data_IF_083304435093
#
_entry.id   IF_083304435093
#
_cell.length_a   1.000
_cell.length_b   1.000
_cell.length_c   1.000
_cell.angle_alpha   90.00
_cell.angle_beta   90.00
_cell.angle_gamma   90.00
#
_symmetry.space_group_name_H-M   'P 1'
#
loop_
_entity.id
_entity.type
_entity.pdbx_description
1 polymer ?
#
# COMPACT_ATOMS: atom_id res chain seq x y z
N UNK A 1 -36.69 25.65 8.98
CA UNK A 1 -35.96 26.46 9.80
C UNK A 1 -35.66 25.33 10.84
N UNK A 2 -35.06 24.19 10.79
CA UNK A 2 -34.19 22.94 11.62
C UNK A 2 -33.06 24.15 11.82
N UNK A 3 -33.27 24.50 13.41
CA UNK A 3 -31.88 24.88 14.46
C UNK A 3 -31.43 23.04 15.17
N UNK A 4 -29.96 23.39 14.36
CA UNK A 4 -29.20 21.95 14.52
C UNK A 4 -29.10 22.01 16.15
N UNK A 5 -29.42 21.20 16.95
CA UNK A 5 -28.45 20.47 17.83
C UNK A 5 -27.72 19.05 17.50
N UNK A 6 -27.71 18.45 15.87
CA UNK A 6 -26.89 17.87 15.69
C UNK A 6 -25.03 18.24 15.05
N UNK A 7 -25.16 19.41 15.51
CA UNK A 7 -23.76 20.00 14.68
C UNK A 7 -22.96 20.48 16.34
N UNK A 8 -24.00 20.29 17.34
CA UNK A 8 -22.99 20.14 18.66
C UNK A 8 -22.90 18.77 19.64
N UNK A 9 -23.52 18.08 18.83
CA UNK A 9 -22.98 16.57 19.48
C UNK A 9 -21.75 15.86 18.18
N UNK A 10 -21.12 15.11 18.91
CA UNK A 10 -19.40 15.36 18.56
C UNK A 10 -19.97 13.44 18.14
N UNK A 11 -21.16 12.96 18.87
CA UNK A 11 -21.01 11.83 18.44
C UNK A 11 -22.27 11.64 17.29
N UNK A 12 -23.33 12.42 17.00
CA UNK A 12 -23.62 12.71 15.67
C UNK A 12 -23.21 13.04 14.39
N UNK A 13 -22.06 13.92 14.70
CA UNK A 13 -21.10 14.39 13.40
C UNK A 13 -19.91 13.11 13.16
N UNK A 14 -20.14 12.40 14.43
CA UNK A 14 -18.66 11.20 13.69
C UNK A 14 -19.99 9.90 12.90
N UNK A 15 -21.09 9.58 13.22
CA UNK A 15 -21.53 8.57 12.36
C UNK A 15 -21.91 9.62 11.19
N UNK A 16 -22.22 10.79 10.88
CA UNK A 16 -22.26 11.55 9.66
C UNK A 16 -21.23 11.26 8.64
N UNK A 17 -20.24 11.62 9.30
CA UNK A 17 -19.06 11.88 8.63
C UNK A 17 -18.39 10.15 8.04
N UNK A 18 -18.66 9.06 9.03
CA UNK A 18 -18.37 7.90 8.27
C UNK A 18 -19.86 7.34 7.53
N UNK A 19 -20.74 7.89 7.42
CA UNK A 19 -21.62 7.47 6.13
C UNK A 19 -21.33 8.95 5.11
N UNK A 20 -20.73 9.74 5.15
CA UNK A 20 -20.33 10.70 4.65
C UNK A 20 -18.86 9.92 3.37
N UNK A 21 -17.81 9.07 4.23
CA UNK A 21 -16.74 8.55 4.02
C UNK A 21 -17.06 7.40 2.90
N UNK A 22 -18.24 6.51 3.38
CA UNK A 22 -18.81 5.66 2.70
C UNK A 22 -19.65 5.71 1.56
N UNK A 23 -20.00 6.46 1.53
CA UNK A 23 -20.70 7.64 -0.03
C UNK A 23 -19.55 8.12 -0.75
N UNK A 24 -18.51 7.95 -0.67
CA UNK A 24 -17.40 8.88 -1.08
C UNK A 24 -17.95 10.69 -1.53
N UNK A 25 -18.69 11.06 -0.08
CA UNK A 25 -18.96 12.24 -0.44
C UNK A 25 -18.42 13.43 1.07
N UNK A 26 -16.82 13.02 1.20
CA UNK A 26 -16.10 13.65 2.46
C UNK A 26 -16.27 15.46 2.62
N UNK A 27 -16.66 16.13 1.52
CA UNK A 27 -16.90 17.37 0.87
C UNK A 27 -18.25 17.95 2.02
N UNK A 28 -19.11 17.12 2.22
CA UNK A 28 -19.89 17.54 2.75
C UNK A 28 -20.05 16.96 4.53
N UNK A 29 -19.02 16.25 5.08
CA UNK A 29 -18.41 16.24 6.53
C UNK A 29 -17.64 17.53 6.56
N UNK A 30 -16.84 17.72 6.01
CA UNK A 30 -15.64 18.87 5.85
C UNK A 30 -16.50 20.20 6.12
N UNK A 31 -17.30 19.93 5.45
CA UNK A 31 -18.36 21.64 5.55
C UNK A 31 -19.12 21.64 6.75
N UNK A 32 -19.93 20.72 7.12
CA UNK A 32 -20.34 20.42 8.85
C UNK A 32 -19.51 20.45 9.44
N UNK A 33 -18.19 20.24 9.63
CA UNK A 33 -17.27 20.26 10.91
C UNK A 33 -16.25 21.51 10.97
N UNK A 34 -17.07 22.61 10.26
CA UNK A 34 -16.57 24.00 9.88
C UNK A 34 -17.91 24.13 11.44
N UNK A 35 -18.55 23.86 11.42
CA UNK A 35 -20.00 24.64 12.75
C UNK A 35 -19.36 23.48 13.62
N UNK A 36 -18.72 22.49 14.18
CA UNK A 36 -18.54 22.01 15.29
C UNK A 36 -17.75 22.69 16.35
N UNK A 37 -17.85 23.12 17.36
CA UNK A 37 -17.48 23.57 18.66
C UNK A 37 -16.89 22.27 19.81
N UNK A 38 -15.46 22.71 19.74
CA UNK A 38 -14.91 21.82 21.19
C UNK A 38 -14.73 20.30 19.91
N UNK A 39 -14.29 20.12 18.69
CA UNK A 39 -14.23 18.81 18.32
C UNK A 39 -13.44 17.78 18.90
N UNK A 40 -14.10 16.62 19.18
CA UNK A 40 -13.22 15.16 20.21
C UNK A 40 -12.21 14.74 19.52
N UNK A 41 -11.11 13.93 19.94
CA UNK A 41 -10.44 12.96 19.23
C UNK A 41 -11.42 11.51 17.88
N UNK A 42 -12.60 11.54 18.58
CA UNK A 42 -12.73 10.72 17.48
C UNK A 42 -13.50 11.15 16.44
N UNK A 43 -14.32 12.54 16.71
CA UNK A 43 -14.60 13.37 15.16
C UNK A 43 -13.29 13.65 14.21
N UNK A 44 -12.60 14.12 14.56
CA UNK A 44 -10.85 14.38 13.95
C UNK A 44 -10.81 12.68 13.10
N UNK A 45 -10.95 11.83 14.28
CA UNK A 45 -9.90 10.35 14.18
C UNK A 45 -11.19 9.98 12.52
N UNK A 46 -12.22 10.15 12.71
CA UNK A 46 -13.26 9.77 11.08
C UNK A 46 -12.79 10.66 10.42
N UNK A 47 -12.10 12.19 10.39
CA UNK A 47 -12.00 12.99 9.21
C UNK A 47 -11.20 12.63 8.54
N UNK A 48 -9.94 12.33 9.71
CA UNK A 48 -8.85 12.25 8.63
C UNK A 48 -8.89 10.80 8.11
N UNK A 49 -9.59 9.67 8.86
CA UNK A 49 -9.51 8.51 7.99
C UNK A 49 -10.26 8.29 6.62
N UNK A 50 -11.40 9.34 6.82
CA UNK A 50 -12.40 9.70 5.57
C UNK A 50 -12.04 10.26 4.41
N UNK A 51 -11.13 11.46 4.72
CA UNK A 51 -10.10 11.91 3.92
C UNK A 51 -9.12 11.17 2.73
N UNK A 52 -8.72 10.67 3.99
CA UNK A 52 -7.75 9.54 3.06
C UNK A 52 -8.64 7.92 2.24
N UNK A 53 -9.69 7.92 2.81
CA UNK A 53 -10.49 6.73 2.18
C UNK A 53 -11.05 7.18 0.76
N UNK A 54 -11.17 8.68 1.15
CA UNK A 54 -12.11 9.64 -0.34
C UNK A 54 -10.92 9.71 -1.11
N UNK A 55 -9.68 9.59 -1.22
CA UNK A 55 -8.72 10.22 -2.18
C UNK A 55 -8.05 11.62 -1.81
N UNK A 56 -7.97 12.02 -0.61
CA UNK A 56 -7.64 13.52 -0.24
C UNK A 56 -6.88 13.64 0.76
N UNK A 57 -5.76 12.46 0.93
CA UNK A 57 -4.78 12.38 1.98
C UNK A 57 -4.17 13.84 2.36
N UNK A 58 -4.31 14.99 1.40
CA UNK A 58 -3.81 16.36 1.85
C UNK A 58 -4.46 17.20 2.75
N UNK A 59 -6.03 16.85 2.49
CA UNK A 59 -6.63 17.14 3.65
C UNK A 59 -6.51 16.50 4.86
N UNK A 60 -6.54 15.35 4.64
CA UNK A 60 -6.23 14.41 6.05
C UNK A 60 -5.07 14.76 7.06
N UNK A 61 -3.66 15.61 6.24
CA UNK A 61 -2.76 16.23 7.03
C UNK A 61 -3.24 17.94 7.31
N UNK A 62 -4.12 18.32 7.03
CA UNK A 62 -4.59 19.28 7.31
C UNK A 62 -5.29 19.27 8.79
N UNK A 63 -6.77 18.12 8.87
CA UNK A 63 -7.33 17.58 10.32
C UNK A 63 -6.40 17.38 11.25
N UNK A 64 -5.52 17.09 11.12
CA UNK A 64 -4.40 16.33 11.71
C UNK A 64 -3.41 17.44 12.98
N UNK A 65 -3.02 18.77 11.55
CA UNK A 65 -2.59 19.70 12.55
C UNK A 65 -3.77 20.40 12.99
N UNK A 66 -4.81 20.54 12.34
CA UNK A 66 -5.83 20.98 13.32
C UNK A 66 -6.35 20.17 14.69
N UNK A 67 -6.40 19.67 14.78
CA UNK A 67 -6.49 18.43 15.56
C UNK A 67 -5.23 19.15 16.80
N UNK A 68 -4.18 19.05 16.77
CA UNK A 68 -3.63 19.71 17.34
C UNK A 68 -3.37 20.97 17.98
N UNK A 69 -3.18 21.69 16.79
CA UNK A 69 -3.83 23.24 17.09
C UNK A 69 -5.20 23.71 18.33
N UNK A 70 -6.26 22.88 17.96
CA UNK A 70 -6.89 22.36 19.24
C UNK A 70 -6.69 21.86 20.59
N UNK A 71 -5.41 21.55 20.46
CA UNK A 71 -4.57 21.01 21.58
C UNK A 71 -5.54 19.70 22.20
N UNK A 72 -6.01 18.72 20.99
CA UNK A 72 -6.66 17.18 21.22
C UNK A 72 -5.56 16.46 20.84
N UNK A 73 -4.92 15.81 21.81
CA UNK A 73 -4.28 14.42 21.67
C UNK A 73 -4.35 13.04 20.38
N UNK A 74 -3.23 12.99 19.66
CA UNK A 74 -3.84 11.83 18.87
C UNK A 74 -3.36 10.34 19.24
N UNK A 75 -4.23 9.69 18.99
CA UNK A 75 -4.02 8.51 19.04
C UNK A 75 -3.92 7.18 18.47
N UNK A 76 -3.60 6.09 18.17
CA UNK A 76 -2.63 5.20 17.16
C UNK A 76 -3.75 5.06 16.18
N UNK A 77 -5.10 5.38 16.12
CA UNK A 77 -6.22 5.56 14.97
C UNK A 77 -5.89 6.86 14.08
N UNK A 78 -5.49 8.21 14.81
CA UNK A 78 -4.85 9.12 13.78
C UNK A 78 -3.52 9.15 13.64
N UNK A 79 -2.67 8.76 14.41
CA UNK A 79 -1.87 8.16 13.64
C UNK A 79 -1.66 7.17 12.01
N UNK A 80 -2.36 6.40 12.56
CA UNK A 80 -2.49 5.10 11.40
C UNK A 80 -2.76 5.90 10.17
N UNK A 81 -3.67 6.75 10.18
CA UNK A 81 -4.51 7.52 9.00
C UNK A 81 -3.72 8.18 8.55
N UNK A 82 -3.11 9.09 9.22
CA UNK A 82 -1.62 10.19 8.90
C UNK A 82 -0.79 9.42 8.22
N UNK A 83 -0.36 8.08 8.93
CA UNK A 83 1.07 7.44 8.17
C UNK A 83 0.37 7.27 6.67
N UNK A 84 -0.55 6.56 6.78
CA UNK A 84 -1.33 6.34 5.30
C UNK A 84 -1.52 7.33 4.62
N UNK A 85 -1.77 8.88 4.71
CA UNK A 85 -1.74 9.74 3.88
C UNK A 85 -0.64 10.13 3.66
N UNK A 86 0.54 10.05 4.21
CA UNK A 86 2.07 10.36 3.57
C UNK A 86 2.74 9.62 2.95
N UNK A 87 2.04 8.11 2.94
CA UNK A 87 2.55 7.10 1.99
C UNK A 87 1.91 7.44 0.54
N UNK A 88 0.78 7.58 0.68
CA UNK A 88 -0.33 8.24 -0.41
C UNK A 88 0.39 9.48 -0.83
N UNK A 89 0.96 10.51 -0.15
CA UNK A 89 1.39 11.68 -1.09
C UNK A 89 3.03 11.59 -1.53
N UNK A 90 3.64 10.43 -1.01
CA UNK A 90 4.99 10.22 -0.71
C UNK A 90 5.51 11.75 -0.05
N UNK A 91 4.77 11.53 1.15
CA UNK A 91 5.55 13.36 1.77
C UNK A 91 6.72 12.84 2.56
N UNK A 92 7.71 12.94 2.18
CA UNK A 92 8.76 12.01 3.41
C UNK A 92 9.01 12.99 4.25
N UNK A 93 8.86 14.20 4.30
CA UNK A 93 9.38 15.60 5.57
C UNK A 93 7.91 15.29 6.43
N UNK A 94 6.88 15.36 6.36
CA UNK A 94 5.80 15.12 7.26
C UNK A 94 5.76 13.59 7.95
N UNK A 95 5.67 12.67 7.49
CA UNK A 95 6.09 11.44 7.47
C UNK A 95 6.88 11.35 8.31
N UNK A 96 8.50 11.73 8.75
CA UNK A 96 9.52 11.75 8.88
C UNK A 96 9.40 12.42 10.92
N UNK A 97 8.84 13.19 10.25
CA UNK A 97 8.55 14.41 11.57
C UNK A 97 7.46 13.83 12.20
N UNK A 98 6.42 13.13 11.53
CA UNK A 98 5.11 12.47 12.38
C UNK A 98 5.63 10.95 13.18
N UNK A 99 7.07 10.44 12.73
CA UNK A 99 7.34 9.10 13.37
C UNK A 99 8.03 9.84 14.75
N UNK A 100 8.69 10.52 15.12
CA UNK A 100 9.46 11.18 16.28
C UNK A 100 8.11 10.82 17.42
N UNK A 101 6.63 11.43 17.18
CA UNK A 101 5.46 11.30 18.03
C UNK A 101 5.26 9.93 18.33
N UNK A 102 4.72 9.30 16.94
CA UNK A 102 4.76 8.36 16.92
C UNK A 102 5.29 7.03 18.01
N UNK A 103 6.74 7.36 17.97
CA UNK A 103 7.69 6.67 18.53
C UNK A 103 7.15 6.81 19.63
N UNK A 104 7.06 7.98 20.65
CA UNK A 104 6.96 8.39 21.85
C UNK A 104 6.04 7.76 22.42
N UNK A 105 4.55 7.85 21.48
CA UNK A 105 3.15 7.73 22.22
C UNK A 105 2.74 6.58 22.25
N UNK A 106 2.71 5.40 20.96
CA UNK A 106 2.29 4.60 20.43
C UNK A 106 3.24 3.45 19.91
N UNK A 107 3.93 3.86 19.72
CA UNK A 107 4.84 2.75 18.76
C UNK A 107 4.99 1.46 19.68
N UNK A 108 5.39 1.25 20.94
CA UNK A 108 5.33 -0.44 21.94
C UNK A 108 4.03 -1.21 21.77
N UNK A 109 3.45 -0.28 21.46
CA UNK A 109 1.51 -0.95 21.74
C UNK A 109 0.83 -1.41 20.73
N UNK A 110 1.62 -0.70 19.62
CA UNK A 110 0.34 -0.50 18.19
C UNK A 110 0.87 -1.23 16.62
N UNK A 111 1.10 -2.55 16.44
CA UNK A 111 1.66 -3.46 15.44
C UNK A 111 0.86 -2.97 14.15
N UNK A 112 -0.23 -2.09 14.18
CA UNK A 112 -1.20 -1.66 12.62
C UNK A 112 0.17 0.03 12.65
N UNK A 113 -0.03 0.65 13.23
CA UNK A 113 0.78 1.74 12.99
C UNK A 113 1.79 1.20 12.57
N UNK A 114 3.34 0.48 13.35
CA UNK A 114 4.28 -0.26 12.92
C UNK A 114 4.12 -0.08 11.60
N UNK A 115 3.52 -0.91 11.56
CA UNK A 115 3.59 -1.73 10.07
C UNK A 115 3.35 -0.92 9.10
N UNK A 116 2.62 0.18 8.93
CA UNK A 116 2.62 1.28 8.25
C UNK A 116 3.87 1.89 8.04
N UNK A 117 4.41 1.77 9.40
CA UNK A 117 5.08 3.16 9.58
C UNK A 117 6.61 1.99 8.33
N UNK A 118 6.86 1.01 8.26
CA UNK A 118 7.71 0.10 7.55
C UNK A 118 7.11 0.15 6.36
N UNK A 119 5.99 0.06 5.40
CA UNK A 119 4.90 0.61 4.23
C UNK A 119 5.39 1.92 3.88
N UNK A 120 4.99 2.84 5.11
CA UNK A 120 5.72 4.21 4.32
C UNK A 120 7.58 4.56 4.12
N UNK A 121 8.27 3.92 4.73
CA UNK A 121 9.37 3.94 5.02
C UNK A 121 10.14 3.14 3.36
N UNK A 122 9.62 1.84 3.07
CA UNK A 122 9.56 1.27 1.83
C UNK A 122 9.10 1.81 0.71
N UNK A 123 7.89 2.24 0.70
CA UNK A 123 7.61 3.13 -0.45
C UNK A 123 8.28 4.60 -1.18
N UNK A 124 9.11 5.05 0.28
CA UNK A 124 10.00 6.31 -0.43
C UNK A 124 11.25 6.00 -0.38
N UNK A 125 11.86 4.22 -0.86
CA UNK A 125 12.94 3.57 -0.97
C UNK A 125 13.73 3.98 0.41
N UNK A 126 13.70 4.15 1.67
CA UNK A 126 14.22 4.33 2.76
C UNK A 126 14.32 3.18 3.46
N UNK A 127 15.78 2.02 2.88
CA UNK A 127 15.24 0.92 3.37
C UNK A 127 15.71 0.51 4.71
N UNK A 128 16.65 1.57 5.19
CA UNK A 128 17.15 1.64 6.31
C UNK A 128 16.38 1.80 7.19
N UNK A 129 15.48 3.11 7.47
CA UNK A 129 14.85 3.50 7.98
C UNK A 129 13.29 2.24 8.14
N UNK A 130 13.11 1.45 7.02
CA UNK A 130 11.83 0.68 6.51
C UNK A 130 12.39 -0.50 7.81
N UNK A 131 13.72 -1.34 7.29
CA UNK A 131 14.27 -2.07 8.28
C UNK A 131 14.43 -2.19 9.92
N UNK A 132 14.88 -1.13 9.89
CA UNK A 132 14.71 -0.41 11.78
C UNK A 132 13.82 -0.54 12.14
N UNK A 133 13.01 0.12 11.62
CA UNK A 133 11.31 -0.29 12.38
C UNK A 133 11.14 -1.13 12.36
N UNK A 134 10.90 -2.11 11.49
CA UNK A 134 10.78 -4.16 11.41
C UNK A 134 11.69 -4.31 12.69
N UNK A 135 12.53 -4.23 12.26
CA UNK A 135 13.61 -4.86 13.80
C UNK A 135 13.33 -4.49 15.24
N UNK A 136 13.17 -2.99 15.09
CA UNK A 136 12.52 -2.83 16.70
C UNK A 136 11.30 -2.74 17.19
N UNK A 137 10.21 -3.68 16.03
CA UNK A 137 8.89 -3.97 16.53
C UNK A 137 8.94 -5.26 17.86
N UNK A 138 8.16 -4.85 18.63
CA UNK A 138 7.95 -5.52 19.98
C UNK A 138 7.50 -7.29 19.54
N UNK A 139 6.34 -6.73 18.68
CA UNK A 139 5.43 -8.04 17.94
C UNK A 139 5.48 -7.88 16.94
N UNK A 140 5.63 -9.04 16.16
CA UNK A 140 5.31 -9.06 14.35
C UNK A 140 4.24 -9.92 14.43
N UNK A 141 2.88 -9.68 13.63
CA UNK A 141 2.30 -10.25 13.20
C UNK A 141 2.67 -10.89 11.56
N UNK A 142 2.13 -11.97 11.11
CA UNK A 142 2.22 -12.39 9.55
C UNK A 142 2.20 -10.71 8.87
N UNK A 143 0.74 -10.34 9.04
CA UNK A 143 0.90 -9.02 7.67
C UNK A 143 2.50 -8.07 7.79
N UNK A 144 2.87 -7.99 9.23
CA UNK A 144 4.42 -6.85 9.18
C UNK A 144 5.34 -7.85 8.33
N UNK A 145 5.46 -8.83 8.46
CA UNK A 145 6.52 -9.78 7.91
C UNK A 145 6.34 -9.45 6.38
N UNK A 146 5.58 -9.49 5.82
CA UNK A 146 4.54 -9.80 4.78
C UNK A 146 4.96 -8.66 4.04
N UNK A 147 4.37 -7.27 4.39
CA UNK A 147 4.89 -5.98 4.21
C UNK A 147 6.38 -5.73 3.99
N UNK A 148 7.50 -6.52 5.01
CA UNK A 148 8.92 -6.02 4.89
C UNK A 148 9.09 -7.05 3.57
N UNK A 149 8.61 -8.12 3.44
CA UNK A 149 9.06 -8.94 2.60
C UNK A 149 8.58 -8.57 0.96
N UNK A 150 7.57 -8.10 0.89
CA UNK A 150 6.84 -7.02 -0.27
C UNK A 150 7.65 -5.95 -0.78
N UNK A 151 8.17 -5.35 -0.23
CA UNK A 151 9.47 -3.79 0.29
C UNK A 151 10.39 -4.42 -0.91
N UNK A 152 11.46 -5.60 -0.24
CA UNK A 152 12.57 -5.77 -0.86
C UNK A 152 12.45 -5.90 -1.87
N UNK A 153 11.06 -7.01 -2.48
CA UNK A 153 10.87 -7.52 -4.05
C UNK A 153 10.42 -6.38 -4.26
N UNK A 154 10.38 -4.99 -4.13
CA UNK A 154 9.62 -3.68 -5.08
C UNK A 154 10.74 -3.13 -4.95
N UNK A 155 11.50 -3.56 -4.41
CA UNK A 155 13.27 -2.63 -4.69
C UNK A 155 13.96 -3.57 -5.42
N UNK A 156 13.39 -4.75 -5.39
CA UNK A 156 14.95 -5.87 -6.46
C UNK A 156 15.63 -6.91 -5.57
N UNK A 157 15.68 -6.05 -3.60
CA UNK A 157 16.77 -6.94 -2.64
C UNK A 157 15.87 -8.38 -2.47
N UNK A 158 16.18 -9.31 -3.88
CA UNK A 158 15.49 -10.37 -3.44
C UNK A 158 16.01 -11.20 -2.74
N UNK A 159 17.69 -11.08 -2.30
CA UNK A 159 18.66 -11.91 -1.13
C UNK A 159 17.69 -11.65 0.08
N UNK A 160 17.70 -10.64 0.27
CA UNK A 160 17.12 -10.19 1.84
C UNK A 160 15.53 -10.36 1.66
N UNK A 161 14.87 -10.01 0.71
CA UNK A 161 13.52 -11.09 0.96
C UNK A 161 13.13 -11.96 1.30
N UNK A 162 13.86 -12.86 0.53
CA UNK A 162 13.80 -14.49 0.86
C UNK A 162 14.87 -15.03 2.47
N UNK A 163 15.38 -13.98 2.96
CA UNK A 163 16.34 -14.54 4.21
C UNK A 163 14.83 -13.67 5.19
N UNK A 164 14.30 -12.75 5.19
CA UNK A 164 13.23 -12.38 5.54
C UNK A 164 12.02 -13.39 5.38
N UNK A 165 11.57 -14.13 4.43
CA UNK A 165 10.76 -15.37 4.29
C UNK A 165 11.08 -16.56 5.25
N UNK A 166 12.37 -16.91 5.09
CA UNK A 166 12.75 -18.04 5.92
C UNK A 166 12.41 -17.83 7.35
N UNK A 167 13.29 -16.32 7.49
CA UNK A 167 12.95 -16.04 9.28
C UNK A 167 11.67 -15.74 9.83
N UNK A 168 10.65 -15.98 8.52
CA UNK A 168 9.08 -16.06 9.06
C UNK A 168 8.26 -16.78 10.08
N UNK A 169 8.21 -16.65 11.50
CA UNK A 169 7.75 -18.12 12.01
C UNK A 169 6.40 -18.86 11.46
N UNK A 170 5.52 -18.51 11.14
CA UNK A 170 3.94 -18.48 10.78
C UNK A 170 3.97 -17.91 8.93
N UNK A 171 3.75 -18.79 8.17
CA UNK A 171 4.20 -18.76 6.88
C UNK A 171 2.28 -18.41 6.37
N UNK A 172 1.63 -17.80 5.41
CA UNK A 172 0.27 -17.55 5.18
C UNK A 172 0.12 -18.07 3.37
N UNK A 173 -1.13 -18.00 2.84
CA UNK A 173 -0.91 -18.41 2.04
C UNK A 173 -0.57 -17.29 0.28
N UNK A 174 -0.49 -15.94 1.25
CA UNK A 174 -0.12 -14.34 0.51
C UNK A 174 1.27 -14.92 0.61
N UNK A 175 2.12 -15.25 1.37
CA UNK A 175 3.74 -15.50 1.77
C UNK A 175 3.78 -16.99 0.46
N UNK A 176 3.09 -17.39 0.47
CA UNK A 176 3.38 -18.91 0.02
C UNK A 176 3.40 -18.54 -2.05
N UNK A 177 2.19 -17.65 -1.98
CA UNK A 177 1.94 -17.07 -3.33
C UNK A 177 2.66 -16.10 -3.71
N UNK A 178 3.86 -15.28 -2.76
CA UNK A 178 5.34 -14.90 -3.14
C UNK A 178 6.18 -16.24 -3.20
N UNK A 179 6.58 -17.15 -2.56
CA UNK A 179 7.65 -17.62 -2.71
C UNK A 179 7.54 -18.79 -3.95
N UNK A 180 6.06 -19.28 -4.12
CA UNK A 180 5.73 -20.01 -5.40
C UNK A 180 6.05 -19.27 -6.51
N UNK A 181 6.03 -18.08 -6.75
CA UNK A 181 6.12 -17.34 -8.45
C UNK A 181 7.87 -16.98 -8.48
N UNK A 182 8.42 -16.82 -7.20
CA UNK A 182 9.45 -16.22 -7.30
C UNK A 182 10.93 -17.67 -7.52
N UNK A 183 10.42 -18.70 -6.46
CA UNK A 183 11.40 -19.91 -6.74
C UNK A 183 10.54 -20.48 -7.90
N UNK A 184 9.77 -20.54 -8.01
CA UNK A 184 9.26 -21.39 -9.91
C UNK A 184 10.05 -20.76 -10.83
N UNK A 185 10.33 -19.09 -10.77
CA UNK A 185 10.60 -18.87 -12.09
C UNK A 185 12.44 -18.70 -12.01
N UNK A 186 12.86 -18.60 -11.23
CA UNK A 186 14.41 -19.43 -10.45
C UNK A 186 15.09 -20.64 -10.07
N UNK A 187 13.88 -21.04 -9.93
CA UNK A 187 13.98 -22.55 -9.62
C UNK A 187 13.94 -23.53 -11.14
N UNK A 188 12.85 -22.90 -11.80
CA UNK A 188 12.95 -23.29 -13.23
C UNK A 188 14.11 -23.10 -13.95
N UNK A 189 14.70 -21.75 -13.86
CA UNK A 189 15.68 -21.06 -15.14
C UNK A 189 16.89 -22.01 -14.16
N UNK A 190 17.20 -21.85 -12.85
CA UNK A 190 18.22 -22.84 -12.32
C UNK A 190 18.65 -23.87 -12.35
N UNK A 191 17.25 -25.03 -12.66
CA UNK A 191 17.45 -26.62 -12.88
C UNK A 191 17.28 -26.58 -14.47
N UNK A 192 17.77 -25.25 -15.78
CA UNK A 192 17.79 -25.71 -16.70
C UNK A 192 16.43 -26.23 -17.75
N UNK A 193 15.18 -25.87 -16.72
CA UNK A 193 14.41 -26.33 -17.20
C UNK A 193 13.53 -25.06 -18.22
N UNK A 194 13.19 -25.13 -19.16
CA UNK A 194 11.89 -24.03 -19.98
C UNK A 194 10.92 -23.66 -19.48
N UNK A 195 10.44 -22.75 -19.33
CA UNK A 195 8.92 -22.21 -18.58
C UNK A 195 7.85 -22.24 -19.82
N UNK A 196 6.93 -22.81 -19.36
CA UNK A 196 5.99 -22.82 -20.53
C UNK A 196 5.00 -21.57 -20.50
N UNK A 197 4.09 -21.33 -21.47
CA UNK A 197 3.23 -20.07 -21.65
C UNK A 197 2.16 -20.13 -20.25
N UNK A 198 1.94 -21.61 -19.83
CA UNK A 198 1.16 -21.45 -18.55
C UNK A 198 2.27 -21.15 -17.39
N UNK A 199 3.40 -21.55 -16.95
CA UNK A 199 3.78 -21.14 -16.17
C UNK A 199 4.40 -19.58 -16.06
N UNK A 200 4.44 -19.06 -17.49
CA UNK A 200 5.08 -17.53 -17.56
C UNK A 200 3.84 -16.75 -17.06
N UNK A 201 2.63 -16.84 -17.34
CA UNK A 201 1.20 -16.50 -17.30
C UNK A 201 1.18 -16.58 -15.76
N UNK A 202 0.87 -17.19 -14.59
CA UNK A 202 0.93 -18.04 -13.60
C UNK A 202 1.98 -16.72 -12.58
N UNK A 203 3.40 -17.00 -13.22
CA UNK A 203 4.31 -16.42 -12.09
C UNK A 203 3.86 -14.65 -12.75
N UNK A 204 3.65 -13.98 -13.60
CA UNK A 204 3.43 -12.66 -14.16
C UNK A 204 1.74 -12.36 -13.00
N UNK A 205 0.94 -13.13 -13.20
CA UNK A 205 -0.37 -12.55 -12.23
C UNK A 205 -0.40 -12.98 -10.76
N UNK A 206 0.92 -13.52 -10.48
CA UNK A 206 1.31 -13.84 -8.63
C UNK A 206 2.28 -12.20 -8.56
N UNK A 207 2.91 -11.56 -9.52
CA UNK A 207 3.72 -10.38 -9.58
C UNK A 207 2.54 -9.24 -9.60
N UNK A 208 1.51 -9.29 -10.28
CA UNK A 208 0.46 -8.46 -10.40
C UNK A 208 -0.50 -8.29 -9.10
N UNK A 209 -0.66 -9.36 -8.06
CA UNK A 209 -0.81 -9.29 -7.14
C UNK A 209 -0.10 -8.52 -5.86
N UNK A 210 1.24 -8.84 -6.09
CA UNK A 210 2.13 -8.53 -5.05
C UNK A 210 2.70 -6.66 -5.60
N UNK A 211 2.15 -6.52 -6.60
CA UNK A 211 2.67 -5.13 -6.95
C UNK A 211 4.24 -5.42 -7.19
N UNK A 212 4.56 -6.80 -7.54
CA UNK A 212 6.54 -6.73 -7.85
C UNK A 212 6.66 -6.58 -9.36
N UNK A 213 6.87 -5.18 -9.61
CA UNK A 213 7.10 -4.12 -11.10
C UNK A 213 8.19 -5.14 -11.56
N UNK A 214 9.43 -4.72 -10.51
CA UNK A 214 10.99 -5.20 -11.05
C UNK A 214 11.06 -6.28 -11.15
N UNK A 215 10.39 -7.47 -10.35
CA UNK A 215 10.33 -8.82 -11.01
C UNK A 215 9.38 -9.15 -12.11
N UNK A 216 8.20 -8.64 -12.33
CA UNK A 216 7.53 -8.39 -13.69
C UNK A 216 8.47 -8.08 -14.91
N UNK A 217 9.44 -6.79 -15.12
CA UNK A 217 9.99 -6.53 -16.21
C UNK A 217 11.29 -7.35 -15.73
N UNK A 218 11.82 -7.80 -15.05
CA UNK A 218 12.59 -9.26 -15.31
C UNK A 218 12.01 -10.43 -16.02
N UNK A 219 10.96 -10.97 -15.78
CA UNK A 219 10.41 -11.78 -16.79
C UNK A 219 9.80 -11.21 -17.88
N UNK A 220 9.20 -10.42 -18.00
CA UNK A 220 9.40 -9.83 -19.51
C UNK A 220 10.70 -9.69 -20.13
N UNK A 221 11.57 -9.23 -19.85
CA UNK A 221 13.09 -9.53 -20.50
C UNK A 221 13.51 -10.54 -20.97
N UNK A 222 13.13 -12.21 -20.08
CA UNK A 222 13.62 -13.33 -20.40
C UNK A 222 11.62 -13.66 -21.54
N UNK A 223 11.15 -13.19 -21.37
CA UNK A 223 10.21 -13.31 -22.73
C UNK A 223 10.83 -12.47 -23.45
N UNK A 224 11.35 -11.88 -23.92
CA UNK A 224 11.74 -11.41 -25.09
C UNK A 224 12.81 -11.71 -25.86
N UNK A 225 14.03 -11.87 -25.13
CA UNK A 225 14.74 -12.85 -24.95
C UNK A 225 14.88 -14.48 -25.16
N UNK A 226 13.68 -15.01 -25.28
CA UNK A 226 13.78 -16.88 -25.26
C UNK A 226 12.53 -16.58 -26.63
N UNK A 227 12.37 -15.96 -26.89
CA UNK A 227 11.14 -15.47 -27.89
C UNK A 227 10.57 -15.92 -27.73
N UNK A 228 9.77 -16.02 -26.48
CA UNK A 228 8.26 -16.43 -26.36
C UNK A 228 7.30 -15.44 -27.73
N UNK A 229 6.31 -15.51 -27.88
CA UNK A 229 5.26 -14.88 -28.69
C UNK A 229 4.24 -13.98 -27.96
N UNK A 230 4.07 -12.87 -28.00
CA UNK A 230 3.46 -12.52 -27.22
C UNK A 230 1.82 -12.45 -27.41
N UNK A 231 1.36 -13.52 -27.28
CA UNK A 231 -0.24 -13.82 -27.72
C UNK A 231 -0.83 -13.37 -26.38
N UNK A 232 -2.75 -13.66 -26.60
CA UNK A 232 -3.46 -12.92 -26.10
C UNK A 232 -3.60 -13.04 -24.12
N UNK A 233 -2.53 -14.25 -23.73
CA UNK A 233 -2.59 -14.71 -22.91
C UNK A 233 -1.39 -14.23 -22.32
N UNK A 234 0.06 -14.22 -22.51
CA UNK A 234 1.06 -14.27 -21.83
C UNK A 234 0.88 -12.37 -21.74
N UNK A 235 0.59 -11.62 -22.84
CA UNK A 235 -0.08 -10.26 -23.23
C UNK A 235 -0.69 -9.66 -22.13
N UNK A 236 -1.49 -9.98 -22.23
CA UNK A 236 -3.01 -9.99 -21.16
C UNK A 236 -2.29 -9.95 -19.53
N UNK A 237 -1.61 -11.01 -19.36
CA UNK A 237 -0.57 -11.29 -18.01
C UNK A 237 -0.02 -10.07 -17.80
N UNK A 238 1.10 -9.93 -18.58
CA UNK A 238 1.65 -8.80 -18.68
C UNK A 238 1.18 -7.39 -18.45
N UNK A 239 -0.02 -7.33 -19.33
CA UNK A 239 -1.00 -6.02 -18.97
C UNK A 239 -1.69 -5.47 -17.56
N UNK A 240 -2.02 -6.76 -16.51
CA UNK A 240 -2.96 -6.84 -15.67
C UNK A 240 -1.56 -6.81 -14.72
N UNK A 241 -0.19 -7.13 -15.16
CA UNK A 241 0.95 -7.05 -13.87
C UNK A 241 1.23 -5.81 -14.09
N UNK A 242 1.49 -5.06 -15.06
CA UNK A 242 1.69 -3.48 -15.58
C UNK A 242 0.91 -2.61 -14.54
N UNK A 243 -0.40 -2.98 -14.80
CA UNK A 243 -1.56 -2.01 -14.38
C UNK A 243 -1.91 -1.99 -12.73
N UNK A 244 -1.67 -3.39 -12.73
CA UNK A 244 -1.62 -3.40 -10.89
C UNK A 244 -0.27 -3.05 -10.15
N UNK A 245 0.53 -3.24 -11.06
CA UNK A 245 1.64 -2.28 -10.04
C UNK A 245 2.23 -0.94 -10.51
N UNK A 246 0.90 -0.36 -10.95
CA UNK A 246 0.97 0.82 -11.01
C UNK A 246 1.46 1.72 -12.25
N UNK A 247 2.36 1.25 -13.34
CA UNK A 247 2.54 1.08 -14.57
C UNK A 247 2.00 1.29 -15.52
N UNK A 248 1.36 2.10 -15.59
CA UNK A 248 0.05 2.53 -16.45
C UNK A 248 0.91 2.82 -18.20
N UNK A 249 2.09 3.26 -18.07
CA UNK A 249 2.48 3.59 -19.73
C UNK A 249 2.79 1.97 -20.17
N UNK A 250 3.33 1.00 -19.53
CA UNK A 250 4.09 -0.25 -19.78
C UNK A 250 3.07 -0.85 -19.98
N UNK A 251 1.99 -1.06 -19.00
CA UNK A 251 0.91 -1.38 -19.17
C UNK A 251 0.04 -0.73 -20.51
N UNK A 252 -0.15 -0.09 -20.81
CA UNK A 252 -0.46 0.57 -22.49
C UNK A 252 0.57 0.24 -23.56
N UNK A 253 1.26 0.69 -23.48
CA UNK A 253 2.35 -0.12 -24.37
C UNK A 253 2.37 -1.45 -24.51
N UNK A 254 2.68 -2.40 -23.84
CA UNK A 254 1.97 -3.83 -24.22
C UNK A 254 0.33 -3.87 -24.32
N UNK A 255 -0.19 -3.14 -24.25
CA UNK A 255 -1.69 -3.24 -24.62
C UNK A 255 -2.05 -3.12 -26.44
N UNK A 256 -1.09 -1.84 -26.77
CA UNK A 256 -0.74 -0.97 -27.91
C UNK A 256 -0.07 -2.50 -28.83
N UNK A 257 1.06 -2.75 -28.40
CA UNK A 257 1.60 -4.08 -28.94
C UNK A 257 0.68 -5.43 -29.51
N UNK A 258 -0.09 -5.83 -28.30
CA UNK A 258 -1.01 -6.72 -28.51
C UNK A 258 -2.47 -6.57 -29.78
N UNK A 259 -2.87 -5.36 -29.52
CA UNK A 259 -3.67 -4.79 -30.49
C UNK A 259 -3.56 -4.62 -32.06
N UNK A 260 -1.65 -4.20 -32.17
CA UNK A 260 -1.19 -4.38 -33.54
C UNK A 260 -1.33 -5.69 -34.23
N UNK A 261 -0.47 -6.94 -33.49
CA UNK A 261 -0.80 -8.12 -33.81
C UNK A 261 -1.78 -9.11 -33.76
N UNK A 262 -3.23 -8.75 -33.70
CA UNK A 262 -4.25 -9.42 -33.65
C UNK A 262 -5.54 -7.95 -34.69
N UNK A 263 -4.64 -7.29 -35.40
CA UNK A 263 -4.64 -6.50 -36.82
C UNK A 263 -4.82 -6.90 -37.88
N UNK A 264 -3.24 -8.29 -38.01
CA UNK A 264 -2.98 -9.17 -38.72
C UNK A 264 -3.10 -10.26 -39.37
N UNK A 265 -4.06 -10.91 -38.55
CA UNK A 265 -5.08 -12.20 -38.49
C UNK A 265 -5.97 -12.30 -39.99
#
# INVERSE_FOLDING_TARGET
MIKTNATKDCFLMNQFISACSSLSCIYLATSAFSHVENPTVMVYNALIRGCVHCGHPDQALVYYVNMLRNNVMPTSYSFLSLVKACTLLMDSVFGKAAHAPIWKHTFASNVFVQTALVEFYSTLGDEGNSRKVFDDMPERDVFSWTTIILAHVRNGDMVSAQKLFDDMPEKNIASWEYNDSWYVFHEIIDKGMIPDEVTMTTVLSACAHLGALEIGKEIQLYLIQNTFDLDVYIGSSLVDMYAKCGSIDESLLVSYKLQNKNLFC
#
